data_IF_366435824625
#
_entry.id   IF_366435824625
#
_cell.length_a   1.000
_cell.length_b   1.000
_cell.length_c   1.000
_cell.angle_alpha   90.00
_cell.angle_beta   90.00
_cell.angle_gamma   90.00
#
_symmetry.space_group_name_H-M   'P 1'
#
loop_
_entity.id
_entity.type
_entity.pdbx_description
1 polymer ?
#
# COMPACT_ATOMS: atom_id res chain seq x y z
N UNK A 1 30.55 -11.34 -46.83
CA UNK A 1 29.80 -9.58 -47.27
C UNK A 1 29.25 -9.47 -46.03
N UNK A 2 29.54 -8.53 -45.14
CA UNK A 2 29.58 -8.22 -43.69
C UNK A 2 28.16 -7.77 -43.51
N UNK A 3 28.12 -7.64 -42.21
CA UNK A 3 26.84 -6.72 -41.45
C UNK A 3 25.27 -7.71 -40.94
N UNK A 4 25.04 -7.88 -39.55
CA UNK A 4 25.47 -7.13 -38.38
C UNK A 4 25.17 -7.72 -37.03
N UNK A 5 26.00 -7.34 -35.73
CA UNK A 5 25.88 -8.03 -34.98
C UNK A 5 24.57 -7.15 -34.43
N UNK A 6 23.53 -7.59 -33.55
CA UNK A 6 22.76 -6.58 -32.25
C UNK A 6 22.65 -7.33 -31.47
N UNK A 7 23.15 -6.49 -30.63
CA UNK A 7 23.28 -6.41 -29.10
C UNK A 7 22.49 -6.99 -28.38
N UNK A 8 23.11 -7.94 -27.46
CA UNK A 8 22.39 -8.71 -26.54
C UNK A 8 21.74 -7.51 -25.25
N UNK A 9 21.30 -6.83 -25.41
CA UNK A 9 20.92 -6.01 -24.37
C UNK A 9 19.31 -6.20 -23.54
N UNK A 10 18.47 -7.41 -23.38
CA UNK A 10 17.14 -7.52 -23.82
C UNK A 10 17.17 -8.61 -22.11
N UNK A 11 18.26 -8.95 -21.10
CA UNK A 11 18.22 -9.43 -19.97
C UNK A 11 18.36 -9.68 -18.87
N UNK A 12 18.86 -7.84 -18.51
CA UNK A 12 19.38 -7.13 -17.61
C UNK A 12 17.77 -6.29 -17.16
N UNK A 13 17.31 -5.63 -18.53
CA UNK A 13 16.13 -5.00 -18.08
C UNK A 13 15.15 -5.80 -17.47
N UNK A 14 14.27 -6.83 -18.21
CA UNK A 14 13.67 -8.26 -17.30
C UNK A 14 13.73 -8.46 -16.36
N UNK A 15 15.10 -8.89 -15.66
CA UNK A 15 15.22 -8.64 -14.09
C UNK A 15 15.20 -7.88 -13.47
N UNK A 16 15.18 -6.58 -13.46
CA UNK A 16 15.61 -5.55 -13.09
C UNK A 16 13.77 -5.27 -12.97
N UNK A 17 13.11 -5.37 -13.67
CA UNK A 17 11.88 -5.08 -13.49
C UNK A 17 10.96 -6.19 -12.66
N UNK A 18 11.30 -7.21 -13.13
CA UNK A 18 11.10 -8.66 -12.45
C UNK A 18 11.17 -7.97 -10.34
N UNK A 19 12.41 -8.23 -10.61
CA UNK A 19 13.22 -7.97 -9.12
C UNK A 19 12.46 -6.75 -8.20
N UNK A 20 12.38 -5.32 -9.23
CA UNK A 20 12.28 -4.21 -8.50
C UNK A 20 10.16 -4.30 -8.68
N UNK A 21 9.67 -4.68 -9.36
CA UNK A 21 7.97 -5.22 -9.10
C UNK A 21 7.42 -6.28 -8.57
N UNK A 22 8.27 -7.49 -8.45
CA UNK A 22 7.17 -8.84 -8.09
C UNK A 22 7.84 -9.38 -6.80
N UNK A 23 9.24 -9.14 -6.39
CA UNK A 23 9.59 -9.45 -5.19
C UNK A 23 8.88 -8.40 -3.82
N UNK A 24 8.66 -7.34 -4.18
CA UNK A 24 8.35 -6.50 -2.70
C UNK A 24 7.02 -6.81 -2.82
N UNK A 25 6.29 -6.81 -4.00
CA UNK A 25 5.18 -7.02 -3.85
C UNK A 25 4.14 -8.45 -3.44
N UNK A 26 4.88 -9.52 -3.23
CA UNK A 26 4.86 -10.57 -2.90
C UNK A 26 5.28 -10.34 -1.57
N UNK A 27 6.45 -10.24 -0.72
CA UNK A 27 6.61 -9.73 0.32
C UNK A 27 5.28 -9.35 1.05
N UNK A 28 5.05 -8.15 0.46
CA UNK A 28 3.94 -7.31 1.32
C UNK A 28 2.47 -8.02 0.98
N UNK A 29 2.31 -8.84 0.39
CA UNK A 29 0.74 -9.51 0.24
C UNK A 29 1.36 -10.56 1.52
N UNK A 30 2.46 -11.21 1.64
CA UNK A 30 2.19 -12.34 2.52
C UNK A 30 2.05 -11.81 4.21
N UNK A 31 2.85 -10.44 4.48
CA UNK A 31 2.88 -10.01 5.54
C UNK A 31 1.38 -9.20 5.44
N UNK A 32 0.84 -8.73 4.86
CA UNK A 32 -0.67 -8.50 5.22
C UNK A 32 -1.42 -9.50 5.63
N UNK A 33 -1.68 -10.79 4.77
CA UNK A 33 -2.06 -12.01 5.17
C UNK A 33 -1.84 -12.92 6.41
N UNK A 34 -0.35 -12.26 6.85
CA UNK A 34 -0.22 -13.40 8.40
C UNK A 34 -0.66 -12.22 9.04
N UNK A 35 -0.68 -10.99 9.22
CA UNK A 35 -1.29 -10.08 10.15
C UNK A 35 -3.30 -10.48 10.10
N UNK A 36 -3.39 -10.65 9.05
CA UNK A 36 -4.91 -10.65 8.83
C UNK A 36 -5.55 -11.80 9.33
N UNK A 37 -4.79 -13.23 9.44
CA UNK A 37 -4.26 -14.76 9.82
C UNK A 37 -4.15 -14.35 11.71
N UNK A 38 -3.61 -13.38 11.89
CA UNK A 38 -2.99 -13.53 13.59
C UNK A 38 -4.13 -12.61 13.98
N UNK A 39 -5.06 -11.56 13.44
CA UNK A 39 -5.43 -11.10 14.16
C UNK A 39 -7.12 -11.56 14.07
N UNK A 40 -7.63 -12.31 13.11
CA UNK A 40 -8.83 -13.30 12.99
C UNK A 40 -8.57 -13.90 14.42
N UNK A 41 -7.35 -15.01 14.78
CA UNK A 41 -7.06 -15.86 15.57
C UNK A 41 -7.42 -15.01 16.73
N UNK A 42 -6.56 -13.83 17.25
CA UNK A 42 -6.93 -13.27 18.29
C UNK A 42 -8.08 -12.83 18.46
N UNK A 43 -9.50 -12.39 17.66
CA UNK A 43 -10.22 -12.35 17.67
C UNK A 43 -11.11 -13.32 18.00
N UNK A 44 -10.76 -14.44 17.17
CA UNK A 44 -11.59 -15.91 18.00
C UNK A 44 -10.44 -16.44 19.49
N UNK A 45 -9.64 -16.38 19.66
CA UNK A 45 -9.91 -16.46 20.75
C UNK A 45 -10.22 -15.53 21.70
N UNK A 46 -10.69 -14.26 21.62
CA UNK A 46 -11.49 -13.55 22.50
C UNK A 46 -12.90 -13.52 22.82
N UNK A 47 -13.49 -13.75 21.26
CA UNK A 47 -15.02 -14.29 21.47
C UNK A 47 -14.99 -15.91 22.02
N UNK A 48 -14.26 -16.59 21.83
CA UNK A 48 -14.12 -17.94 22.54
C UNK A 48 -14.48 -17.71 24.10
N UNK A 49 -12.22 -17.19 24.67
CA UNK A 49 -12.62 -16.67 25.85
C UNK A 49 -13.47 -15.97 27.17
N UNK A 50 -14.15 -14.83 26.47
CA UNK A 50 -15.72 -14.30 26.84
C UNK A 50 -16.70 -15.56 26.71
N UNK A 51 -17.23 -16.06 25.72
CA UNK A 51 -18.69 -16.96 25.69
C UNK A 51 -17.86 -18.66 26.76
N UNK A 52 -17.20 -18.77 26.62
CA UNK A 52 -16.51 -20.29 27.50
C UNK A 52 -16.00 -20.46 28.73
N UNK A 53 -14.94 -19.00 28.95
CA UNK A 53 -14.35 -19.21 30.24
C UNK A 53 -14.72 -17.97 30.81
N UNK A 54 -15.64 -17.05 30.24
CA UNK A 54 -16.13 -15.70 31.14
C UNK A 54 -14.68 -14.70 31.00
N UNK A 55 -13.75 -14.93 30.52
CA UNK A 55 -12.19 -14.78 30.73
C UNK A 55 -11.82 -14.13 29.29
N UNK A 56 -12.64 -12.56 28.86
CA UNK A 56 -11.70 -12.08 27.84
C UNK A 56 -10.34 -11.81 27.86
N UNK A 57 -9.71 -11.67 27.01
CA UNK A 57 -8.20 -11.21 26.49
C UNK A 57 -8.32 -9.74 26.93
N UNK A 58 -7.59 -9.62 27.79
CA UNK A 58 -7.18 -8.37 27.96
C UNK A 58 -6.24 -7.64 27.32
N UNK A 59 -6.39 -6.07 26.93
CA UNK A 59 -5.66 -5.31 26.03
C UNK A 59 -5.76 -5.61 24.66
N UNK A 60 -6.59 -6.67 24.03
CA UNK A 60 -7.00 -7.05 22.83
C UNK A 60 -6.93 -5.78 22.20
N UNK A 61 -8.37 -5.13 22.34
CA UNK A 61 -8.39 -3.85 21.92
C UNK A 61 -7.45 -2.81 21.17
N UNK A 62 -6.65 -2.47 22.25
CA UNK A 62 -4.86 -2.09 21.68
C UNK A 62 -4.11 -2.45 20.31
N UNK A 63 -4.11 -4.31 20.69
CA UNK A 63 -3.61 -4.82 20.27
C UNK A 63 -3.80 -4.65 19.04
N UNK A 64 -5.51 -5.01 18.35
CA UNK A 64 -5.97 -4.86 17.05
C UNK A 64 -6.09 -3.43 16.98
N UNK A 65 -5.94 -2.31 17.49
CA UNK A 65 -5.99 -1.24 17.12
C UNK A 65 -4.47 -1.00 16.18
N UNK A 66 -3.50 -1.51 16.71
CA UNK A 66 -2.58 -1.31 15.98
C UNK A 66 -2.05 -2.34 14.97
N UNK A 67 -2.94 -3.14 14.77
CA UNK A 67 -2.78 -4.41 13.62
C UNK A 67 -3.52 -3.87 12.67
N UNK A 68 -4.65 -2.96 12.68
CA UNK A 68 -5.50 -2.82 11.78
C UNK A 68 -4.95 -1.42 10.78
N UNK A 69 -4.39 -0.60 11.13
CA UNK A 69 -3.69 0.30 10.33
C UNK A 69 -2.13 -0.56 10.08
N UNK A 70 -1.53 -1.08 10.44
CA UNK A 70 -0.41 -1.68 10.13
C UNK A 70 -0.89 -2.65 8.88
N UNK A 71 -1.61 -3.05 9.02
CA UNK A 71 -2.41 -4.37 7.61
C UNK A 71 -3.16 -3.51 6.51
N UNK A 72 -3.65 -2.21 6.77
CA UNK A 72 -4.06 -1.25 5.53
C UNK A 72 -2.56 -0.79 5.13
N UNK A 73 -2.22 -0.47 5.50
CA UNK A 73 -0.39 0.50 4.97
C UNK A 73 0.27 -0.52 4.05
N UNK A 74 0.27 -1.91 5.03
CA UNK A 74 1.13 -3.10 4.08
C UNK A 74 0.51 -3.18 3.09
N UNK A 75 -1.13 -3.10 2.79
CA UNK A 75 -1.30 -3.73 1.09
C UNK A 75 -1.41 -2.40 0.48
N UNK A 76 -1.74 -1.13 0.94
CA UNK A 76 -1.80 0.41 0.56
C UNK A 76 -1.25 0.31 -0.72
N UNK A 77 0.63 0.22 -0.90
CA UNK A 77 1.62 -0.02 -1.83
C UNK A 77 0.85 -0.28 -3.20
N UNK A 78 0.62 -1.71 -2.49
CA UNK A 78 0.13 -3.06 -3.56
C UNK A 78 -1.06 -2.44 -4.15
N UNK A 79 -1.92 -1.85 -3.45
CA UNK A 79 -3.32 -1.73 -4.39
C UNK A 79 -3.01 -0.77 -5.44
N UNK A 80 -2.68 0.42 -4.43
CA UNK A 80 -1.97 1.81 -5.36
C UNK A 80 -1.22 1.26 -6.85
N UNK A 81 -0.53 0.69 -6.85
CA UNK A 81 1.04 -0.03 -7.73
C UNK A 81 0.12 -0.49 -8.45
N UNK A 82 -1.27 -1.52 -8.59
CA UNK A 82 -2.14 -2.09 -9.55
C UNK A 82 -3.05 -1.49 -10.04
N UNK A 83 -3.79 -0.35 -9.03
CA UNK A 83 -4.62 0.55 -9.73
C UNK A 83 -6.08 -0.48 -9.12
N UNK A 84 -5.76 -1.22 -7.80
CA UNK A 84 -6.98 -2.38 -7.86
C UNK A 84 -7.65 -1.22 -6.60
N UNK A 85 -7.91 -0.31 -6.80
CA UNK A 85 -8.78 0.61 -5.97
C UNK A 85 -9.65 0.25 -6.22
N UNK A 86 -11.17 0.01 -5.86
CA UNK A 86 -12.38 0.51 -5.98
C UNK A 86 -12.83 1.82 -6.91
N UNK A 87 -12.28 1.79 -8.16
CA UNK A 87 -13.22 2.73 -8.94
C UNK A 87 -14.61 3.05 -9.05
N UNK A 88 -15.48 3.74 -8.76
CA UNK A 88 -16.77 4.01 -9.29
C UNK A 88 -16.62 5.11 -10.58
N UNK A 89 -17.10 4.33 -11.62
CA UNK A 89 -16.70 5.16 -12.86
C UNK A 89 -17.73 6.04 -13.36
N UNK A 90 -17.97 6.82 -12.14
CA UNK A 90 -18.88 8.17 -12.39
C UNK A 90 -19.01 8.73 -13.44
N UNK A 91 -17.75 9.45 -13.66
CA UNK A 91 -17.52 10.02 -14.57
C UNK A 91 -16.54 9.58 -15.78
N UNK A 92 -16.60 7.97 -16.23
CA UNK A 92 -16.18 7.31 -17.29
C UNK A 92 -17.16 7.76 -18.32
N UNK A 93 -18.68 7.76 -18.12
CA UNK A 93 -19.76 8.10 -19.03
C UNK A 93 -19.86 9.38 -19.97
N UNK A 94 -19.00 10.03 -19.64
CA UNK A 94 -19.10 11.49 -19.68
C UNK A 94 -17.95 11.93 -20.43
N UNK A 95 -16.84 11.42 -20.49
CA UNK A 95 -15.51 11.22 -20.69
C UNK A 95 -15.09 10.84 -21.94
N UNK A 96 -14.43 11.52 -22.79
CA UNK A 96 -14.16 10.63 -24.29
C UNK A 96 -13.07 9.95 -24.36
N UNK A 97 -13.14 8.99 -25.05
CA UNK A 97 -11.97 7.90 -25.14
C UNK A 97 -10.26 8.29 -25.20
N UNK A 98 -10.25 9.44 -25.75
CA UNK A 98 -8.88 10.07 -26.08
C UNK A 98 -8.47 10.88 -24.72
N UNK A 99 -9.52 10.89 -23.80
CA UNK A 99 -9.15 11.97 -22.63
C UNK A 99 -8.98 11.43 -20.88
N UNK A 100 -9.60 9.98 -21.24
CA UNK A 100 -9.09 9.16 -20.37
C UNK A 100 -8.15 8.63 -19.93
N UNK A 101 -6.94 8.93 -21.06
CA UNK A 101 -5.77 8.96 -20.24
C UNK A 101 -5.30 9.65 -19.62
N UNK A 102 -5.36 11.34 -20.13
CA UNK A 102 -5.23 12.43 -19.25
C UNK A 102 -5.53 12.10 -18.11
N UNK A 103 -7.02 12.18 -17.73
CA UNK A 103 -8.08 11.62 -16.57
C UNK A 103 -6.82 10.70 -15.41
N UNK A 104 -6.65 9.47 -16.32
CA UNK A 104 -5.79 8.45 -15.08
C UNK A 104 -4.41 9.35 -14.68
N UNK A 105 -3.94 10.16 -15.73
CA UNK A 105 -2.54 11.38 -14.99
C UNK A 105 -3.00 11.72 -14.18
N UNK A 106 -3.88 12.58 -14.24
CA UNK A 106 -4.85 13.59 -13.00
C UNK A 106 -4.82 13.02 -11.48
N UNK A 107 -5.47 11.71 -11.93
CA UNK A 107 -6.26 10.86 -10.93
C UNK A 107 -4.81 10.60 -9.69
N UNK A 108 -3.65 9.74 -10.36
CA UNK A 108 -2.47 9.51 -10.21
C UNK A 108 -1.69 10.33 -9.65
N UNK A 109 -2.20 11.40 -10.20
CA UNK A 109 -0.96 12.83 -9.50
C UNK A 109 -1.28 13.44 -8.54
N UNK A 110 -3.00 13.55 -7.98
CA UNK A 110 -3.59 14.04 -6.86
C UNK A 110 -3.45 13.10 -6.02
N UNK A 111 -3.83 11.50 -6.51
CA UNK A 111 -3.21 10.49 -5.52
C UNK A 111 -2.08 10.48 -4.92
N UNK A 112 -1.05 10.53 -5.51
CA UNK A 112 0.16 10.79 -5.09
C UNK A 112 0.66 12.08 -4.23
N UNK A 113 0.43 12.92 -4.73
CA UNK A 113 0.32 14.03 -3.61
C UNK A 113 -0.20 13.88 -2.74
N UNK A 114 -1.71 13.54 -2.45
CA UNK A 114 -2.09 13.57 -1.33
C UNK A 114 -1.91 11.88 -0.04
N UNK A 115 -1.31 10.86 -1.06
CA UNK A 115 -0.65 10.33 0.37
C UNK A 115 0.80 10.53 0.52
N UNK A 116 1.57 11.30 -0.50
CA UNK A 116 2.85 12.06 0.49
C UNK A 116 2.24 12.93 1.15
N UNK A 117 1.84 14.23 1.34
CA UNK A 117 0.79 14.90 2.51
C UNK A 117 0.56 14.27 3.69
N UNK A 118 0.00 13.17 3.36
CA UNK A 118 -0.28 12.09 4.74
C UNK A 118 1.06 11.13 5.03
N UNK A 119 2.16 11.16 4.82
CA UNK A 119 3.48 10.39 4.91
C UNK A 119 4.01 11.71 5.62
N UNK A 120 4.17 12.74 4.91
CA UNK A 120 4.84 13.92 5.61
C UNK A 120 3.75 14.18 7.11
N UNK A 121 2.72 14.17 7.40
CA UNK A 121 2.01 14.41 8.16
C UNK A 121 2.17 13.27 9.61
N UNK A 122 2.28 11.91 8.87
CA UNK A 122 2.59 10.88 9.60
C UNK A 122 4.04 10.79 10.71
N UNK A 123 4.90 11.63 9.43
CA UNK A 123 6.16 11.56 9.97
C UNK A 123 6.41 12.79 11.30
N UNK A 124 5.71 13.83 11.23
CA UNK A 124 5.64 14.89 12.03
C UNK A 124 4.73 14.36 13.44
N UNK A 125 3.96 13.89 12.98
CA UNK A 125 3.03 13.13 14.05
C UNK A 125 4.01 12.30 15.08
N UNK A 126 4.80 11.31 14.82
CA UNK A 126 6.23 10.75 15.16
C UNK A 126 7.16 10.71 15.19
N UNK A 127 7.42 12.04 14.76
CA UNK A 127 8.43 12.95 15.75
C UNK A 127 7.74 13.25 17.22
N UNK A 128 6.25 13.90 17.26
CA UNK A 128 5.76 14.05 18.66
C UNK A 128 5.58 13.05 19.60
N UNK A 129 5.63 11.52 18.49
CA UNK A 129 5.46 10.81 19.62
C UNK A 129 6.57 10.27 20.45
N UNK A 130 7.57 10.55 19.69
CA UNK A 130 8.86 10.47 20.14
C UNK A 130 9.61 11.19 21.32
N UNK A 131 9.18 12.64 21.14
CA UNK A 131 9.28 13.74 21.99
C UNK A 131 8.63 13.51 23.17
N UNK A 132 7.42 13.03 23.22
CA UNK A 132 6.35 13.27 24.37
C UNK A 132 6.74 11.81 25.25
N UNK A 133 7.65 10.71 24.46
CA UNK A 133 7.42 9.48 25.24
C UNK A 133 6.17 8.54 25.06
N UNK A 134 4.97 9.11 24.41
CA UNK A 134 3.63 8.66 24.27
C UNK A 134 3.64 6.61 24.47
N UNK A 135 3.15 6.78 25.57
CA UNK A 135 2.54 4.77 25.15
C UNK A 135 1.16 4.45 25.74
N UNK A 136 0.84 3.77 24.85
CA UNK A 136 -0.63 3.09 25.09
C UNK A 136 -0.73 2.68 26.34
N UNK A 137 -2.39 2.52 27.01
CA UNK A 137 -2.46 2.92 28.40
C UNK A 137 -2.61 1.29 29.46
N UNK A 138 -2.81 0.21 28.32
CA UNK A 138 -2.88 -1.03 28.98
C UNK A 138 -1.60 -2.10 28.86
N UNK A 139 -0.97 -1.73 27.79
CA UNK A 139 0.17 -2.73 27.37
C UNK A 139 1.72 -1.94 27.41
N UNK A 140 1.84 -0.46 27.66
CA UNK A 140 2.18 0.39 27.70
C UNK A 140 3.57 0.50 26.39
N UNK A 141 2.83 0.12 25.06
CA UNK A 141 3.67 -0.28 24.17
C UNK A 141 3.87 1.54 23.30
N UNK A 142 4.86 1.15 23.37
CA UNK A 142 5.84 2.92 22.36
C UNK A 142 4.68 3.29 21.55
N UNK A 143 4.57 4.56 21.18
CA UNK A 143 3.70 4.64 20.18
C UNK A 143 4.60 5.10 18.57
N UNK A 144 5.61 5.81 18.82
CA UNK A 144 6.38 6.32 17.54
C UNK A 144 7.28 5.18 16.60
N UNK A 145 7.17 3.94 17.23
CA UNK A 145 7.83 2.76 15.86
C UNK A 145 6.28 2.27 14.89
N UNK A 146 5.59 2.45 15.68
CA UNK A 146 4.34 2.26 14.85
C UNK A 146 4.35 3.04 13.64
N UNK A 147 3.79 4.68 14.25
CA UNK A 147 3.34 5.73 14.05
C UNK A 147 4.66 6.04 12.09
N UNK A 148 5.56 5.87 13.11
CA UNK A 148 6.53 5.52 11.57
C UNK A 148 6.80 4.65 10.64
N UNK A 149 6.44 3.16 10.84
CA UNK A 149 5.99 2.55 9.83
C UNK A 149 5.30 2.84 9.10
N UNK A 150 4.28 3.65 9.46
CA UNK A 150 2.74 3.56 8.64
C UNK A 150 3.32 5.00 7.83
N UNK A 151 3.87 5.98 8.18
CA UNK A 151 4.22 7.10 7.97
C UNK A 151 5.30 6.48 6.09
N UNK A 152 6.08 5.59 6.41
CA UNK A 152 6.86 4.85 5.39
C UNK A 152 6.50 4.41 4.57
N UNK A 153 5.49 3.64 5.00
CA UNK A 153 4.74 2.70 3.98
C UNK A 153 3.74 3.61 3.24
N UNK A 154 2.83 4.58 3.60
CA UNK A 154 2.57 5.89 2.64
C UNK A 154 3.10 6.31 2.11
N UNK A 155 4.86 6.73 2.13
CA UNK A 155 5.66 6.93 1.16
C UNK A 155 5.58 6.06 -0.14
N UNK A 156 5.98 5.00 0.23
CA UNK A 156 6.17 3.98 -0.51
C UNK A 156 5.04 3.85 -1.45
N UNK A 157 3.35 4.22 -1.07
CA UNK A 157 2.31 3.97 -1.66
C UNK A 157 2.44 5.38 -2.90
N UNK A 158 2.61 6.22 -2.06
CA UNK A 158 2.95 7.54 -3.18
C UNK A 158 3.46 7.35 -4.26
N UNK A 159 5.19 6.94 -3.98
CA UNK A 159 5.96 6.73 -4.93
C UNK A 159 5.15 5.85 -6.02
N UNK A 160 4.69 4.71 -5.52
CA UNK A 160 3.75 3.53 -6.69
C UNK A 160 2.67 4.50 -7.70
N UNK A 161 1.91 5.01 -6.74
CA UNK A 161 1.17 6.05 -7.72
C UNK A 161 1.79 6.93 -9.11
N UNK A 162 2.79 7.77 -8.36
CA UNK A 162 3.75 8.44 -8.83
C UNK A 162 4.15 7.79 -9.94
N UNK A 163 4.92 6.28 -10.11
CA UNK A 163 5.24 5.46 -11.21
C UNK A 163 4.12 5.16 -12.00
N UNK A 164 2.78 4.66 -11.65
CA UNK A 164 1.78 4.61 -12.65
C UNK A 164 1.66 5.89 -13.20
N UNK A 165 1.42 6.78 -13.20
CA UNK A 165 1.29 8.48 -13.72
C UNK A 165 2.40 9.01 -14.86
N UNK A 166 3.74 8.65 -14.55
CA UNK A 166 5.03 8.22 -15.31
C UNK A 166 4.42 6.79 -16.54
N UNK A 167 4.21 5.90 -16.23
CA UNK A 167 3.88 4.64 -17.13
C UNK A 167 2.88 5.55 -17.97
N UNK A 168 1.49 5.87 -17.68
CA UNK A 168 0.50 6.72 -18.13
C UNK A 168 1.08 7.90 -19.38
N UNK A 169 2.50 8.73 -18.87
CA UNK A 169 2.46 9.88 -19.77
C UNK A 169 3.85 9.31 -20.95
N UNK A 170 4.03 7.97 -20.43
CA UNK A 170 5.05 7.42 -21.51
C UNK A 170 4.24 6.74 -22.69
N UNK A 171 3.22 6.57 -22.19
CA UNK A 171 2.16 5.43 -23.29
C UNK A 171 2.43 4.18 -23.55
N UNK A 172 2.75 3.39 -22.00
CA UNK A 172 2.27 2.25 -21.61
C UNK A 172 0.48 2.03 -21.69
N UNK A 173 -0.06 2.24 -22.47
CA UNK A 173 -1.46 1.55 -22.96
C UNK A 173 -2.10 0.15 -22.02
N UNK A 174 -1.51 -0.17 -21.32
CA UNK A 174 -1.75 -2.20 -21.55
C UNK A 174 -3.27 -1.86 -20.82
N UNK A 175 -3.86 -0.97 -20.58
CA UNK A 175 -5.38 -1.29 -19.19
C UNK A 175 -6.09 -1.24 -20.33
N UNK A 176 -6.00 -0.84 -21.78
CA UNK A 176 -7.89 -0.88 -22.52
C UNK A 176 -8.23 -2.09 -22.88
N UNK A 177 -7.47 -3.54 -22.73
CA UNK A 177 -7.59 -4.66 -23.11
C UNK A 177 -8.18 -5.92 -22.21
N UNK A 178 -9.28 -5.16 -21.28
CA UNK A 178 -10.32 -5.84 -20.02
C UNK A 178 -11.29 -5.46 -20.02
N UNK A 179 -12.03 -5.44 -21.75
CA UNK A 179 -13.82 -4.86 -21.39
C UNK A 179 -14.05 -5.40 -23.53
N UNK A 180 -14.22 -6.79 -23.24
CA UNK A 180 -14.47 -7.40 -24.56
C UNK A 180 -15.27 -8.60 -23.47
#
# INVERSE_FOLDING_TARGET
MSIKNRPEVASESSRLTFWLGTMPGRTLTLLSCSILFIMMLLTFIDVTGRYVFNSPLPALHEIISFMMPGLIFCILPLVCSKEEHVTIDLLDVFVPTRLKGLQAIFVNLIGSGAMFFLAWRLAEKSASHYEFGEVTDDLYLTLWPFSLLIAVLSGIAAIALLSNAFGYIFGNSKIYKKSE
#
